data_IF_292396129143
#
_entry.id   IF_292396129143
#
_cell.length_a   1.000
_cell.length_b   1.000
_cell.length_c   1.000
_cell.angle_alpha   90.00
_cell.angle_beta   90.00
_cell.angle_gamma   90.00
#
_symmetry.space_group_name_H-M   'P 1'
#
loop_
_entity.id
_entity.type
_entity.pdbx_description
1 polymer ?
#
# COMPACT_ATOMS: atom_id res chain seq x y z
N UNK A 1 -10.50 -6.20 -34.60
CA UNK A 1 -9.22 -7.23 -35.69
C UNK A 1 -8.92 -6.15 -36.26
N UNK A 2 -7.54 -6.17 -36.79
CA UNK A 2 -6.79 -5.25 -37.15
C UNK A 2 -7.28 -5.20 -38.92
N UNK A 3 -7.82 -6.22 -39.54
CA UNK A 3 -8.19 -6.40 -41.35
C UNK A 3 -9.72 -5.60 -40.93
N UNK A 4 -10.57 -5.75 -40.00
CA UNK A 4 -11.92 -5.44 -39.92
C UNK A 4 -12.20 -4.14 -40.44
N UNK A 5 -13.45 -4.57 -42.21
CA UNK A 5 -13.61 -2.68 -42.78
C UNK A 5 -14.06 -1.63 -41.76
N UNK A 6 -14.76 -2.13 -41.03
CA UNK A 6 -15.40 -1.35 -39.55
C UNK A 6 -14.56 -0.66 -38.58
N UNK A 7 -13.43 -1.22 -38.39
CA UNK A 7 -12.44 -0.27 -37.58
C UNK A 7 -12.61 0.51 -37.62
N UNK A 8 -12.86 1.94 -36.84
CA UNK A 8 -12.50 3.22 -37.10
C UNK A 8 -10.70 3.27 -37.03
N UNK A 9 -10.51 4.26 -37.80
CA UNK A 9 -8.71 4.29 -38.15
C UNK A 9 -8.70 5.93 -37.79
N UNK A 10 -8.69 6.44 -36.15
CA UNK A 10 -8.06 7.55 -35.61
C UNK A 10 -7.06 8.15 -35.79
N UNK A 11 -5.81 7.29 -35.95
CA UNK A 11 -4.85 7.32 -35.26
C UNK A 11 -3.52 7.42 -36.75
N UNK A 12 -2.52 8.15 -36.88
CA UNK A 12 -1.67 8.65 -38.26
C UNK A 12 -0.29 8.30 -37.44
N UNK A 13 0.93 7.46 -38.27
CA UNK A 13 2.02 7.45 -38.33
C UNK A 13 2.70 8.56 -37.24
N UNK A 14 2.24 9.77 -37.66
CA UNK A 14 2.99 11.15 -36.53
C UNK A 14 2.99 11.37 -35.81
N UNK A 15 1.87 10.42 -34.92
CA UNK A 15 1.41 10.61 -33.50
C UNK A 15 2.70 10.43 -33.03
N UNK A 16 4.18 10.05 -33.00
CA UNK A 16 5.30 9.58 -32.09
C UNK A 16 5.45 11.22 -31.17
N UNK A 17 6.52 11.10 -30.59
CA UNK A 17 7.04 11.98 -30.14
C UNK A 17 8.56 12.68 -30.62
N UNK A 18 7.57 13.54 -31.36
CA UNK A 18 8.68 14.86 -32.30
C UNK A 18 9.89 15.28 -31.71
N UNK A 19 11.19 15.48 -32.34
CA UNK A 19 11.89 16.04 -31.88
C UNK A 19 11.52 17.78 -32.09
N UNK A 20 12.43 18.41 -31.52
CA UNK A 20 12.40 20.29 -31.10
C UNK A 20 12.52 20.21 -33.26
N UNK A 21 13.75 19.80 -33.80
CA UNK A 21 13.64 20.13 -35.06
C UNK A 21 12.45 19.70 -35.94
N UNK A 22 11.79 18.31 -35.89
CA UNK A 22 11.03 18.25 -36.61
C UNK A 22 9.60 18.80 -36.26
N UNK A 23 9.59 19.51 -34.84
CA UNK A 23 8.66 20.46 -34.99
C UNK A 23 8.67 21.46 -35.57
N UNK A 24 9.89 22.44 -35.56
CA UNK A 24 10.16 23.60 -36.02
C UNK A 24 9.94 23.68 -37.73
N UNK A 25 10.24 22.38 -38.06
CA UNK A 25 9.97 22.50 -39.94
C UNK A 25 8.74 22.24 -39.84
N UNK A 26 7.95 21.57 -39.24
CA UNK A 26 6.26 20.91 -39.34
C UNK A 26 5.70 22.47 -39.26
N UNK A 27 5.91 23.29 -38.45
CA UNK A 27 5.34 24.78 -37.96
C UNK A 27 5.87 25.63 -38.13
N UNK A 28 6.60 25.63 -39.38
CA UNK A 28 7.46 27.06 -40.22
C UNK A 28 6.76 28.19 -40.54
N UNK A 29 6.22 27.78 -40.97
CA UNK A 29 4.60 29.07 -41.61
C UNK A 29 4.41 29.55 -40.17
N UNK A 30 4.18 28.96 -38.84
CA UNK A 30 3.69 29.35 -37.76
C UNK A 30 4.68 29.35 -36.49
N UNK A 31 5.18 30.04 -36.59
CA UNK A 31 6.26 30.06 -35.29
C UNK A 31 5.64 30.59 -33.87
N UNK A 32 4.69 31.54 -34.03
CA UNK A 32 4.34 31.74 -32.78
C UNK A 32 3.46 30.50 -32.06
N UNK A 33 3.14 29.18 -32.82
CA UNK A 33 2.32 28.48 -32.40
C UNK A 33 3.18 27.63 -31.35
N UNK A 34 4.79 26.98 -31.63
CA UNK A 34 5.56 27.16 -30.91
C UNK A 34 6.24 27.66 -29.65
N UNK A 35 6.31 29.56 -29.97
CA UNK A 35 6.31 30.35 -28.99
C UNK A 35 5.19 30.06 -27.89
N UNK A 36 4.26 29.82 -28.23
CA UNK A 36 2.88 29.93 -27.15
C UNK A 36 3.38 28.72 -26.41
N UNK A 37 3.46 27.14 -26.60
CA UNK A 37 3.85 25.82 -26.34
C UNK A 37 5.07 26.28 -25.39
N UNK A 38 5.77 27.07 -24.86
CA UNK A 38 7.13 27.26 -24.39
C UNK A 38 6.23 27.99 -23.07
N UNK A 39 5.66 29.09 -23.71
CA UNK A 39 5.12 30.29 -22.66
C UNK A 39 3.88 29.61 -21.74
N UNK A 40 3.10 28.71 -22.47
CA UNK A 40 2.33 27.68 -21.39
C UNK A 40 2.90 26.81 -20.44
N UNK A 41 3.97 26.11 -21.13
CA UNK A 41 5.09 25.53 -20.44
C UNK A 41 5.36 26.45 -19.18
N UNK A 42 5.91 27.38 -19.05
CA UNK A 42 6.34 28.43 -18.30
C UNK A 42 5.18 28.73 -17.31
N UNK A 43 3.91 28.63 -17.53
CA UNK A 43 3.17 29.06 -16.77
C UNK A 43 1.97 28.23 -16.17
N UNK A 44 2.76 26.96 -16.25
CA UNK A 44 1.72 25.53 -15.60
C UNK A 44 3.14 25.59 -14.53
N UNK A 45 3.05 26.02 -13.27
CA UNK A 45 3.97 25.58 -11.85
C UNK A 45 2.69 24.55 -10.71
N UNK A 46 2.70 23.24 -10.89
CA UNK A 46 1.97 22.67 -9.52
C UNK A 46 3.05 22.27 -8.94
N UNK A 47 3.17 22.40 -7.82
CA UNK A 47 3.32 21.77 -6.68
C UNK A 47 3.05 21.03 -5.63
N UNK A 48 3.74 19.98 -6.24
CA UNK A 48 2.54 18.61 -5.09
C UNK A 48 3.62 17.86 -3.94
N UNK A 49 3.04 17.87 -2.94
CA UNK A 49 4.09 17.77 -1.75
C UNK A 49 4.32 15.70 -1.93
N UNK A 50 4.88 15.06 -2.32
CA UNK A 50 4.75 13.75 -2.41
C UNK A 50 6.05 13.27 -0.62
N UNK A 51 5.51 12.11 -0.50
CA UNK A 51 5.86 11.47 0.73
C UNK A 51 5.98 11.38 2.23
N UNK A 52 4.90 12.94 2.56
CA UNK A 52 4.76 13.38 3.57
C UNK A 52 3.09 12.89 4.19
N UNK A 53 3.45 11.68 5.27
CA UNK A 53 1.88 11.46 5.15
C UNK A 53 1.03 12.57 5.91
N UNK A 54 -0.27 12.15 5.06
CA UNK A 54 -1.15 13.18 6.17
C UNK A 54 -2.17 12.30 6.91
N UNK A 55 -2.14 11.98 8.11
CA UNK A 55 -2.87 11.62 8.80
C UNK A 55 -4.02 12.29 9.21
N UNK A 56 -5.11 11.07 9.34
CA UNK A 56 -6.50 12.11 9.73
C UNK A 56 -6.39 12.45 11.52
N UNK A 57 -7.77 13.01 12.00
CA UNK A 57 -7.12 13.09 13.58
C UNK A 57 -7.93 12.24 14.12
N UNK A 58 -7.42 11.38 15.25
CA UNK A 58 -8.18 10.20 16.03
C UNK A 58 -9.24 10.98 16.70
N UNK A 59 -10.42 10.53 16.83
CA UNK A 59 -11.53 11.23 17.91
C UNK A 59 -11.51 10.59 19.04
N UNK A 60 -10.70 11.02 20.42
CA UNK A 60 -10.34 10.66 21.37
C UNK A 60 -11.29 10.42 22.04
N UNK A 61 -11.83 9.09 22.67
CA UNK A 61 -12.98 9.13 23.41
C UNK A 61 -13.01 9.32 24.77
N UNK A 62 -13.77 9.58 25.82
CA UNK A 62 -13.57 10.75 26.68
C UNK A 62 -13.46 9.29 27.68
N UNK A 63 -12.31 9.48 28.71
CA UNK A 63 -11.93 8.72 29.76
C UNK A 63 -12.46 9.81 30.92
N UNK A 64 -13.48 8.81 31.73
CA UNK A 64 -14.35 9.18 33.07
C UNK A 64 -15.18 10.10 32.54
N UNK A 65 -15.66 10.80 31.71
CA UNK A 65 -16.16 11.68 31.11
C UNK A 65 -15.31 13.28 30.85
N UNK A 66 -14.21 12.99 30.60
CA UNK A 66 -12.81 13.80 30.18
C UNK A 66 -11.95 12.85 29.14
N UNK A 67 -12.03 14.27 27.87
CA UNK A 67 -11.23 13.78 26.61
C UNK A 67 -9.86 14.38 27.10
N UNK A 68 -8.72 13.52 26.76
CA UNK A 68 -7.58 13.60 27.13
C UNK A 68 -6.76 14.26 25.52
N UNK A 69 -5.52 14.82 25.53
CA UNK A 69 -4.90 15.30 24.76
C UNK A 69 -4.82 13.61 23.77
N UNK A 70 -4.40 14.06 22.34
CA UNK A 70 -4.42 12.58 21.67
C UNK A 70 -3.00 11.73 22.25
N UNK A 71 -1.80 12.46 22.52
CA UNK A 71 -0.40 12.00 22.83
C UNK A 71 -0.90 11.10 24.25
N UNK A 72 -1.28 12.06 25.13
CA UNK A 72 -1.68 11.52 27.07
C UNK A 72 -2.35 10.04 26.52
N UNK A 73 -3.87 10.49 25.62
CA UNK A 73 -4.41 9.05 25.62
C UNK A 73 -3.72 8.22 25.12
N UNK A 74 -2.67 8.33 23.91
CA UNK A 74 -1.97 6.79 23.66
C UNK A 74 -1.44 6.51 24.67
N UNK A 75 -0.68 7.44 25.44
CA UNK A 75 0.00 6.65 26.53
C UNK A 75 -1.07 5.59 27.70
N UNK A 76 -2.31 6.50 28.29
CA UNK A 76 -2.98 5.67 28.65
C UNK A 76 -3.63 4.76 28.06
N UNK A 77 -4.00 4.33 26.79
CA UNK A 77 -4.14 3.44 26.43
C UNK A 77 -3.60 2.26 26.16
N UNK A 78 -2.39 2.28 25.95
CA UNK A 78 -1.32 1.37 25.95
C UNK A 78 -0.73 1.24 27.28
N UNK A 79 -0.77 1.65 28.36
CA UNK A 79 -0.79 1.55 29.62
C UNK A 79 -1.71 0.71 30.13
N UNK A 80 -2.94 0.62 29.81
CA UNK A 80 -3.89 -0.17 30.17
C UNK A 80 -4.28 -1.46 28.78
N UNK A 81 -3.75 -1.57 27.98
CA UNK A 81 -4.06 -2.51 27.14
C UNK A 81 -2.82 -3.22 27.27
N UNK A 82 -1.47 -2.92 27.89
CA UNK A 82 -0.58 -3.71 28.67
C UNK A 82 -0.86 -4.66 29.68
N UNK A 83 -1.78 -3.91 31.10
CA UNK A 83 -2.33 -4.34 32.10
C UNK A 83 -2.98 -5.25 31.73
N UNK A 84 -4.06 -5.41 30.67
CA UNK A 84 -5.15 -6.32 30.24
C UNK A 84 -4.27 -7.92 29.62
N UNK A 85 -2.68 -7.10 29.06
CA UNK A 85 -2.37 -8.27 28.22
C UNK A 85 -1.66 -8.96 29.17
N UNK A 86 -1.01 -8.46 30.39
CA UNK A 86 -0.34 -8.80 31.26
C UNK A 86 -1.07 -9.81 31.90
N UNK A 87 -2.01 -9.42 32.31
CA UNK A 87 -3.45 -10.45 32.89
C UNK A 87 -3.79 -11.29 32.45
N UNK A 88 -3.29 -11.50 30.93
CA UNK A 88 -3.65 -13.08 30.14
C UNK A 88 -2.68 -13.75 30.35
N UNK A 89 -1.30 -13.29 30.07
CA UNK A 89 0.32 -13.58 29.86
C UNK A 89 0.33 -14.46 31.51
N UNK A 90 -0.07 -13.79 32.24
CA UNK A 90 0.86 -14.11 33.83
C UNK A 90 -0.50 -14.11 34.90
N UNK A 91 -1.47 -15.01 34.87
CA UNK A 91 -2.46 -14.85 35.55
C UNK A 91 -2.17 -15.29 37.21
N UNK A 92 -0.71 -15.64 37.55
CA UNK A 92 -0.48 -15.46 38.88
C UNK A 92 0.38 -14.14 38.98
N UNK A 93 -0.22 -13.26 39.99
CA UNK A 93 -0.05 -11.80 40.54
C UNK A 93 1.46 -11.70 40.87
N UNK A 94 2.13 -12.96 41.46
CA UNK A 94 3.25 -12.70 42.30
C UNK A 94 4.10 -12.52 40.49
N UNK A 95 4.35 -13.65 39.91
CA UNK A 95 5.11 -13.54 38.78
C UNK A 95 4.56 -12.50 37.52
N UNK A 96 3.19 -11.93 37.42
CA UNK A 96 2.74 -11.13 36.62
C UNK A 96 4.03 -9.43 37.43
N UNK A 97 3.67 -9.27 38.63
CA UNK A 97 4.74 -8.41 39.33
C UNK A 97 5.77 -8.13 38.95
N UNK A 98 6.97 -9.54 39.13
CA UNK A 98 7.75 -9.61 39.04
C UNK A 98 8.39 -9.17 37.42
N UNK A 99 7.53 -9.96 36.17
CA UNK A 99 7.69 -9.36 34.57
C UNK A 99 7.70 -8.23 34.37
N UNK A 100 5.93 -7.22 35.14
CA UNK A 100 5.73 -6.39 34.85
C UNK A 100 6.86 -5.17 34.56
N UNK A 101 8.27 -4.97 35.35
CA UNK A 101 8.70 -3.96 35.59
C UNK A 101 9.73 -3.98 33.46
N UNK A 102 9.76 -5.08 33.09
CA UNK A 102 10.67 -5.38 31.66
C UNK A 102 9.65 -5.19 30.70
N UNK A 103 8.29 -5.47 30.70
CA UNK A 103 7.50 -4.75 29.66
C UNK A 103 7.13 -3.50 29.92
N UNK A 104 7.22 -2.48 31.10
CA UNK A 104 7.13 -1.23 31.32
C UNK A 104 8.09 -0.61 30.57
N UNK A 105 9.44 -0.65 30.79
CA UNK A 105 10.89 -0.38 30.38
C UNK A 105 10.81 -0.62 28.93
N UNK A 106 10.45 -1.52 28.27
CA UNK A 106 10.15 -1.95 26.71
C UNK A 106 8.73 -0.60 26.29
N UNK A 107 7.91 -0.93 26.51
CA UNK A 107 6.65 0.12 26.35
C UNK A 107 7.20 1.32 26.36
N UNK A 108 7.65 2.03 27.18
CA UNK A 108 8.17 3.68 27.79
C UNK A 108 9.66 3.90 26.82
N UNK A 109 10.14 3.42 25.95
CA UNK A 109 10.71 2.98 25.18
C UNK A 109 10.18 3.40 23.75
N UNK A 110 9.14 2.64 23.61
CA UNK A 110 8.40 2.58 22.34
C UNK A 110 7.44 3.51 21.91
N UNK A 111 6.87 4.11 23.13
CA UNK A 111 5.80 5.05 23.39
C UNK A 111 6.98 6.44 22.90
N UNK A 112 8.07 6.61 23.64
CA UNK A 112 8.71 7.55 23.52
C UNK A 112 9.06 7.76 21.87
N UNK A 113 9.51 7.12 21.32
CA UNK A 113 10.11 7.20 20.24
C UNK A 113 8.80 7.10 18.98
N UNK A 114 7.95 6.96 19.41
CA UNK A 114 6.50 6.94 18.93
C UNK A 114 6.04 8.61 18.79
N UNK A 115 6.17 9.07 19.59
CA UNK A 115 5.50 10.29 20.25
C UNK A 115 6.37 10.93 19.48
N UNK A 116 7.82 11.08 19.72
CA UNK A 116 8.92 11.73 19.06
C UNK A 116 8.69 12.14 17.33
N UNK A 117 8.56 11.16 16.79
CA UNK A 117 8.08 10.32 15.42
C UNK A 117 7.17 10.68 15.01
N UNK A 118 5.95 11.59 15.78
CA UNK A 118 4.86 11.94 15.53
C UNK A 118 3.73 11.07 14.46
N UNK A 119 3.36 9.48 15.25
CA UNK A 119 2.95 8.42 15.21
C UNK A 119 1.66 7.88 16.19
N UNK A 120 1.55 8.95 17.01
CA UNK A 120 0.18 8.25 18.16
C UNK A 120 -0.83 8.08 17.51
N UNK A 121 -1.87 9.14 16.82
CA UNK A 121 -2.78 9.20 15.96
C UNK A 121 -2.63 7.75 14.69
N UNK A 122 -1.78 7.68 14.45
CA UNK A 122 -2.11 6.33 13.40
C UNK A 122 -1.96 5.09 13.96
N UNK A 123 -1.03 4.65 15.19
CA UNK A 123 -1.34 3.72 16.06
C UNK A 123 -2.91 3.51 16.86
N UNK A 124 -3.24 4.79 16.95
CA UNK A 124 -4.87 4.90 17.76
C UNK A 124 -5.74 4.32 16.43
N UNK A 125 -5.81 5.12 15.10
CA UNK A 125 -6.40 4.95 14.42
C UNK A 125 -6.42 2.97 13.87
N UNK A 126 -4.91 2.70 13.53
CA UNK A 126 -5.07 1.10 13.54
C UNK A 126 -5.58 -0.11 14.63
N UNK A 127 -5.32 0.43 15.91
CA UNK A 127 -5.76 -0.64 16.74
C UNK A 127 -7.17 -0.12 17.12
N UNK A 128 -7.81 0.68 17.14
CA UNK A 128 -9.62 1.28 16.72
C UNK A 128 -10.32 0.28 15.70
N UNK A 129 -10.06 0.29 14.69
CA UNK A 129 -10.36 -0.57 13.64
C UNK A 129 -10.11 -1.96 13.48
N UNK A 130 -9.13 -2.02 14.25
CA UNK A 130 -9.00 -3.91 14.59
C UNK A 130 -9.39 -3.88 15.62
N UNK A 131 -10.05 -3.69 16.33
CA UNK A 131 -10.53 -3.93 17.72
C UNK A 131 -12.20 -4.03 17.49
N UNK A 132 -12.62 -3.16 16.66
CA UNK A 132 -13.88 -3.11 16.04
C UNK A 132 -14.13 -4.32 14.98
N UNK A 133 -13.33 -4.65 13.81
CA UNK A 133 -13.06 -5.71 13.31
C UNK A 133 -13.28 -7.36 14.14
N UNK A 134 -12.85 -7.34 15.36
CA UNK A 134 -12.10 -8.22 16.02
C UNK A 134 -13.95 -8.63 16.47
N UNK A 135 -14.36 -7.27 17.28
CA UNK A 135 -15.71 -7.54 18.19
C UNK A 135 -17.15 -7.33 17.22
N UNK A 136 -17.07 -7.38 16.16
CA UNK A 136 -18.02 -7.27 15.17
C UNK A 136 -18.01 -8.81 13.82
N UNK A 137 -16.68 -9.41 14.43
CA UNK A 137 -16.93 -10.75 13.55
C UNK A 137 -16.43 -10.50 12.46
N UNK A 138 -15.48 -9.59 12.05
CA UNK A 138 -14.29 -9.24 10.69
C UNK A 138 -13.27 -9.76 11.13
N UNK A 139 -12.51 -11.10 10.99
CA UNK A 139 -11.15 -11.70 10.38
C UNK A 139 -10.62 -10.65 9.97
N UNK A 140 -9.36 -10.17 10.90
CA UNK A 140 -8.19 -9.39 10.34
C UNK A 140 -7.03 -10.47 9.89
N UNK A 141 -6.87 -10.48 8.72
CA UNK A 141 -5.70 -11.36 8.49
C UNK A 141 -4.31 -11.29 8.77
N UNK A 142 -3.22 -12.34 8.58
CA UNK A 142 -2.03 -12.52 9.49
C UNK A 142 -0.93 -11.80 9.25
N UNK A 143 -1.20 -10.86 8.40
CA UNK A 143 0.15 -9.83 7.88
C UNK A 143 0.01 -9.00 8.76
N UNK A 144 1.30 -8.56 9.67
CA UNK A 144 1.30 -7.50 10.46
C UNK A 144 2.69 -6.94 9.97
N UNK A 145 3.05 -7.62 9.10
CA UNK A 145 4.38 -6.89 8.76
C UNK A 145 5.79 -7.33 9.65
N UNK A 146 6.34 -5.64 9.76
CA UNK A 146 7.43 -6.08 10.98
C UNK A 146 6.68 -5.62 12.14
N UNK A 147 5.42 -5.03 12.47
CA UNK A 147 4.55 -4.89 13.18
C UNK A 147 4.29 -5.45 14.37
N UNK A 148 4.80 -6.48 14.31
CA UNK A 148 4.84 -7.96 15.49
C UNK A 148 6.25 -7.06 16.83
N UNK A 149 6.87 -6.66 16.36
CA UNK A 149 7.82 -6.44 17.41
C UNK A 149 7.89 -5.25 18.02
N UNK A 150 6.50 -4.83 17.58
CA UNK A 150 5.91 -3.19 18.83
C UNK A 150 5.38 -4.17 19.98
N UNK A 151 5.86 -3.87 21.12
CA UNK A 151 5.34 -4.39 22.32
C UNK A 151 3.92 -2.94 22.36
N UNK A 152 3.83 -1.89 21.83
CA UNK A 152 2.67 -1.24 21.67
C UNK A 152 1.69 -1.84 21.07
N UNK A 153 1.81 -2.10 20.02
CA UNK A 153 1.06 -2.77 19.27
C UNK A 153 0.33 -4.01 19.56
N UNK A 154 1.43 -4.58 20.59
CA UNK A 154 0.48 -5.79 21.18
C UNK A 154 -0.33 -5.06 22.23
N UNK A 155 -0.28 -4.32 22.97
CA UNK A 155 -0.89 -3.84 24.14
C UNK A 155 -2.11 -3.13 23.73
N UNK A 156 -2.43 -2.67 22.15
CA UNK A 156 -3.50 -1.75 21.43
C UNK A 156 -3.91 -2.98 20.67
N UNK A 157 -3.49 -4.12 21.32
CA UNK A 157 -4.43 -5.43 20.47
C UNK A 157 -4.60 -5.48 18.66
N UNK A 158 -3.08 -4.81 18.53
CA UNK A 158 -3.14 -4.56 16.82
C UNK A 158 -2.84 -6.39 16.28
N UNK A 159 -1.50 -6.15 17.25
CA UNK A 159 -0.88 -7.62 17.08
C UNK A 159 -1.39 -8.45 18.22
N UNK A 160 -1.10 -10.07 17.98
CA UNK A 160 -1.38 -10.97 18.86
C UNK A 160 -0.44 -11.91 19.51
N UNK A 161 0.71 -11.14 18.92
CA UNK A 161 2.40 -11.98 19.57
C UNK A 161 2.75 -11.00 20.68
N UNK A 162 3.50 -12.13 21.92
CA UNK A 162 4.38 -11.01 22.73
C UNK A 162 5.82 -10.85 21.52
N UNK A 163 6.14 -9.58 22.16
CA UNK A 163 7.47 -9.84 21.16
C UNK A 163 8.55 -9.48 22.09
N UNK A 164 8.43 -9.79 23.26
CA UNK A 164 9.49 -10.03 24.34
C UNK A 164 10.02 -11.47 24.42
N UNK A 165 8.44 -12.37 24.45
CA UNK A 165 8.76 -13.87 24.76
C UNK A 165 9.19 -14.14 23.02
N UNK A 166 9.51 -13.86 22.25
CA UNK A 166 10.51 -14.00 20.84
C UNK A 166 11.40 -13.69 20.69
N UNK A 167 11.64 -12.80 20.91
CA UNK A 167 12.77 -11.55 21.02
C UNK A 167 12.47 -10.75 19.75
N UNK A 168 11.79 -10.22 19.39
CA UNK A 168 11.27 -9.49 18.26
C UNK A 168 11.74 -8.04 18.65
N UNK A 169 12.25 -7.19 17.39
CA UNK A 169 12.79 -6.16 17.49
C UNK A 169 12.17 -5.03 16.73
N UNK A 170 11.76 -3.97 17.80
CA UNK A 170 10.97 -2.61 17.82
C UNK A 170 11.58 -1.93 16.13
N UNK A 171 12.94 -1.66 16.46
CA UNK A 171 13.91 -1.12 15.72
C UNK A 171 13.61 -1.20 14.27
N UNK A 172 13.54 -2.99 13.88
CA UNK A 172 13.24 -3.65 12.98
C UNK A 172 11.80 -2.82 12.26
N UNK A 173 10.67 -2.39 13.05
CA UNK A 173 9.59 -1.71 12.36
C UNK A 173 9.81 -0.55 12.26
N UNK A 174 10.46 0.23 13.37
CA UNK A 174 10.33 1.53 13.89
C UNK A 174 11.79 2.08 14.03
N UNK A 175 12.66 2.97 12.96
CA UNK A 175 13.99 2.81 13.41
C UNK A 175 13.79 4.22 13.34
N UNK A 176 14.39 4.73 14.70
CA UNK A 176 14.13 6.56 15.15
C UNK A 176 15.19 7.12 14.20
N UNK A 177 16.20 6.47 13.77
CA UNK A 177 17.63 7.25 12.64
C UNK A 177 16.96 6.91 11.35
N UNK A 178 16.13 6.33 10.95
CA UNK A 178 15.41 6.64 9.71
C UNK A 178 14.05 6.30 10.06
N UNK A 179 13.40 7.87 9.35
CA UNK A 179 12.01 8.27 9.13
C UNK A 179 11.25 8.16 7.82
N UNK A 180 9.99 6.52 8.54
CA UNK A 180 9.86 6.38 7.62
C UNK A 180 8.55 5.90 8.24
N UNK A 181 7.40 5.81 7.33
CA UNK A 181 6.15 5.90 7.76
C UNK A 181 5.99 4.15 8.35
N UNK A 182 5.89 4.21 9.22
CA UNK A 182 5.06 2.40 10.09
C UNK A 182 4.28 1.96 9.59
N UNK A 183 4.21 0.89 8.95
CA UNK A 183 2.80 -0.15 7.78
C UNK A 183 2.86 -1.00 8.87
N UNK A 184 1.81 -1.87 8.93
CA UNK A 184 1.02 -2.78 9.61
C UNK A 184 0.62 -3.99 8.60
N UNK A 185 0.55 -3.42 7.29
CA UNK A 185 0.31 -3.92 6.18
C UNK A 185 -1.04 -5.43 6.58
N UNK A 186 -2.57 -4.57 7.35
CA UNK A 186 -3.54 -5.27 7.45
C UNK A 186 -4.25 -4.91 5.66
N UNK A 187 -4.75 -6.28 6.33
CA UNK A 187 -5.76 -7.35 5.59
C UNK A 187 -6.52 -7.41 5.67
N UNK A 188 -8.11 -7.37 5.54
CA UNK A 188 -9.58 -7.61 6.14
C UNK A 188 -9.93 -8.85 4.93
N UNK A 189 -10.66 -10.03 5.57
CA UNK A 189 -11.09 -10.52 4.80
C UNK A 189 -12.18 -10.42 3.94
N UNK A 190 -11.81 -10.57 2.42
CA UNK A 190 -13.01 -9.86 1.65
C UNK A 190 -14.62 -10.00 1.93
N UNK A 191 -15.22 -11.46 2.64
CA UNK A 191 -16.48 -11.27 3.19
C UNK A 191 -16.85 -10.12 3.83
N UNK A 192 -16.44 -9.68 4.60
CA UNK A 192 -16.65 -8.64 5.86
C UNK A 192 -15.77 -7.42 5.55
N UNK A 193 -15.26 -7.17 4.81
CA UNK A 193 -14.72 -6.12 4.59
C UNK A 193 -15.65 -4.56 4.49
N UNK A 194 -16.74 -4.86 3.57
CA UNK A 194 -17.70 -3.95 3.64
C UNK A 194 -18.04 -2.71 4.80
N UNK A 195 -18.07 -3.88 6.03
CA UNK A 195 -18.62 -3.50 7.29
C UNK A 195 -17.48 -2.22 8.09
N UNK A 196 -16.24 -2.98 8.09
CA UNK A 196 -15.22 -2.47 7.87
C UNK A 196 -14.97 -0.79 7.39
N UNK A 197 -15.70 -1.42 6.27
CA UNK A 197 -15.68 0.37 5.42
C UNK A 197 -16.62 1.63 5.71
N UNK A 198 -18.04 0.67 6.04
CA UNK A 198 -18.74 1.62 6.68
C UNK A 198 -18.68 2.13 7.87
N UNK A 199 -17.87 1.59 9.11
CA UNK A 199 -17.52 2.02 9.98
C UNK A 199 -16.21 3.05 9.92
N UNK A 200 -15.25 2.72 9.01
CA UNK A 200 -14.66 4.06 9.06
C UNK A 200 -15.02 4.87 8.31
N UNK A 201 -15.55 5.05 7.49
CA UNK A 201 -16.73 5.99 6.85
C UNK A 201 -17.73 6.88 7.87
N UNK A 202 -18.16 6.53 8.75
CA UNK A 202 -18.78 6.72 9.80
C UNK A 202 -18.23 7.54 10.54
N UNK A 203 -16.80 7.02 10.99
CA UNK A 203 -16.00 7.75 11.89
C UNK A 203 -15.22 8.98 11.44
N UNK A 204 -14.40 8.71 10.35
CA UNK A 204 -14.24 9.86 9.34
C UNK A 204 -14.82 10.70 8.27
N UNK A 205 -15.92 10.37 8.27
CA UNK A 205 -16.40 10.73 7.25
C UNK A 205 -16.67 10.06 5.77
N UNK A 206 -17.53 10.48 5.12
CA UNK A 206 -18.17 9.39 3.99
C UNK A 206 -16.88 10.06 2.87
N UNK A 207 -16.85 11.12 3.17
CA UNK A 207 -16.04 11.90 1.33
C UNK A 207 -14.54 11.98 2.18
N UNK A 208 -13.81 11.59 3.14
CA UNK A 208 -12.79 10.89 3.81
C UNK A 208 -11.90 9.70 3.62
N UNK A 209 -12.77 8.36 2.61
CA UNK A 209 -12.62 7.48 2.56
C UNK A 209 -12.75 7.26 1.32
N UNK A 210 -11.85 6.31 0.43
CA UNK A 210 -11.75 6.18 -0.86
C UNK A 210 -11.26 4.61 -1.06
N UNK A 211 -11.90 4.26 -1.41
CA UNK A 211 -10.53 2.44 -2.25
C UNK A 211 -9.79 3.02 -3.53
N UNK A 212 -8.54 1.82 -3.17
CA UNK A 212 -7.50 2.38 -4.19
C UNK A 212 -7.75 1.64 -5.38
N UNK A 213 -7.37 1.92 -6.84
CA UNK A 213 -7.48 1.30 -7.90
C UNK A 213 -6.37 0.36 -8.21
N UNK A 214 -6.47 -0.94 -8.48
CA UNK A 214 -5.66 -1.61 -9.14
C UNK A 214 -5.45 -1.61 -11.27
N UNK A 215 -5.04 -1.75 -11.38
CA UNK A 215 -4.40 -1.63 -12.90
C UNK A 215 -4.21 -3.18 -13.51
N UNK A 216 -5.34 -3.45 -14.52
CA UNK A 216 -4.91 -4.73 -15.36
C UNK A 216 -3.74 -4.35 -16.18
N UNK A 217 -2.68 -5.27 -16.23
CA UNK A 217 -1.69 -5.05 -17.30
C UNK A 217 -1.89 -6.45 -18.08
N UNK A 218 -1.14 -6.18 -19.57
CA UNK A 218 -1.13 -7.07 -20.61
C UNK A 218 0.24 -8.05 -19.82
N UNK A 219 -0.18 -9.05 -19.07
CA UNK A 219 0.95 -9.99 -18.68
C UNK A 219 1.53 -10.30 -20.27
N UNK A 220 2.67 -11.50 -19.88
CA UNK A 220 3.03 -12.02 -21.03
C UNK A 220 1.88 -12.97 -22.17
N UNK A 221 1.30 -14.08 -21.56
CA UNK A 221 0.59 -15.07 -21.84
C UNK A 221 -1.07 -14.18 -22.17
N UNK A 222 -1.03 -13.25 -21.63
CA UNK A 222 -2.64 -12.04 -21.96
C UNK A 222 -2.08 -11.46 -23.25
N UNK A 223 -0.97 -10.65 -23.33
CA UNK A 223 -0.13 -9.89 -24.41
C UNK A 223 -0.46 -10.45 -25.60
N UNK A 224 -0.13 -12.23 -25.80
CA UNK A 224 -0.01 -12.98 -26.85
C UNK A 224 -1.67 -13.66 -27.35
N UNK A 225 -2.52 -13.54 -26.41
CA UNK A 225 -3.72 -14.22 -26.87
C UNK A 225 -4.22 -12.85 -27.48
N UNK A 226 -4.34 -11.79 -27.00
CA UNK A 226 -5.00 -10.35 -27.15
C UNK A 226 -4.36 -10.09 -29.03
N UNK A 227 -2.99 -10.03 -28.77
CA UNK A 227 -2.54 -9.47 -30.20
C UNK A 227 -2.47 -10.56 -31.22
N UNK A 228 -2.84 -12.00 -30.71
CA UNK A 228 -2.77 -13.18 -31.75
C UNK A 228 -4.30 -12.77 -32.25
N UNK A 229 -5.28 -13.00 -31.62
CA UNK A 229 -6.83 -12.32 -31.46
C UNK A 229 -7.04 -10.86 -32.74
N UNK A 230 -6.26 -9.96 -32.51
CA UNK A 230 -6.26 -8.68 -32.83
C UNK A 230 -5.49 -9.18 -34.46
N UNK A 231 -4.39 -9.94 -34.50
CA UNK A 231 -4.03 -10.61 -36.13
C UNK A 231 -5.62 -11.57 -36.91
N UNK A 232 -6.13 -11.50 -36.43
CA UNK A 232 -7.03 -12.62 -36.70
C UNK A 232 -6.80 -14.21 -36.75
N UNK A 233 -5.56 -14.44 -35.87
CA UNK A 233 -5.34 -15.74 -35.43
C UNK A 233 -6.04 -16.69 -34.50
N UNK A 234 -6.37 -18.27 -34.90
CA UNK A 234 -6.92 -18.95 -34.03
C UNK A 234 -6.62 -18.35 -32.72
N UNK A 235 -7.78 -18.95 -31.64
CA UNK A 235 -7.44 -18.93 -30.54
C UNK A 235 -6.49 -20.62 -30.26
N UNK A 236 -6.59 -21.47 -30.46
CA UNK A 236 -6.02 -22.47 -30.13
C UNK A 236 -4.30 -22.74 -30.48
N UNK A 237 -4.14 -21.60 -31.58
CA UNK A 237 -2.81 -21.26 -32.00
C UNK A 237 -1.75 -20.63 -31.19
N UNK A 238 -2.92 -19.41 -30.84
CA UNK A 238 -2.14 -18.43 -29.85
C UNK A 238 -2.25 -19.05 -28.42
N UNK A 239 -3.19 -20.45 -27.81
CA UNK A 239 -3.27 -20.79 -26.77
C UNK A 239 -2.27 -21.48 -26.63
N UNK A 240 -1.42 -22.23 -27.38
CA UNK A 240 -0.41 -23.06 -27.85
C UNK A 240 0.73 -22.25 -27.25
N UNK A 241 1.26 -21.08 -28.07
CA UNK A 241 2.39 -20.50 -27.86
C UNK A 241 2.22 -19.68 -26.18
N UNK A 242 1.33 -19.28 -25.89
CA UNK A 242 0.95 -19.09 -24.54
C UNK A 242 1.73 -19.82 -23.16
N UNK A 243 1.28 -20.99 -23.58
CA UNK A 243 1.20 -22.31 -22.40
C UNK A 243 3.02 -22.25 -22.55
N UNK A 244 4.02 -22.06 -23.97
CA UNK A 244 5.37 -22.09 -23.55
C UNK A 244 5.75 -21.08 -22.61
N UNK A 245 5.35 -19.90 -22.42
CA UNK A 245 5.87 -19.36 -21.18
C UNK A 245 5.63 -19.76 -20.21
N UNK A 246 7.00 -19.41 -18.95
CA UNK A 246 6.38 -19.88 -17.84
C UNK A 246 5.81 -19.15 -17.07
N UNK A 247 4.76 -19.82 -16.19
CA UNK A 247 3.72 -19.45 -15.17
C UNK A 247 4.35 -19.36 -13.60
N UNK A 248 5.65 -18.80 -13.31
CA UNK A 248 5.84 -19.04 -11.53
C UNK A 248 5.38 -17.86 -11.37
N UNK A 249 4.28 -18.43 -10.06
CA UNK A 249 4.17 -17.25 -8.82
C UNK A 249 5.13 -16.33 -8.10
N UNK A 250 4.52 -14.72 -8.86
CA UNK A 250 5.44 -14.06 -8.02
C UNK A 250 6.54 -13.59 -9.40
N UNK A 251 6.91 -13.98 -10.26
CA UNK A 251 7.99 -13.62 -11.67
C UNK A 251 7.15 -13.20 -12.66
N UNK A 252 6.85 -11.66 -12.90
CA UNK A 252 6.67 -11.02 -14.03
C UNK A 252 7.47 -11.94 -14.98
N UNK A 253 6.90 -12.44 -16.09
CA UNK A 253 7.93 -12.96 -17.61
C UNK A 253 7.48 -11.62 -18.23
N UNK A 254 8.35 -10.67 -18.53
CA UNK A 254 8.21 -9.97 -20.09
C UNK A 254 9.00 -10.58 -20.83
N UNK A 255 8.46 -10.55 -22.73
CA UNK A 255 8.78 -10.86 -23.41
C UNK A 255 9.66 -9.92 -24.17
N UNK A 256 10.79 -11.12 -24.36
CA UNK A 256 12.27 -10.34 -24.88
C UNK A 256 11.69 -9.90 -26.48
N UNK A 257 12.23 -8.93 -26.69
CA UNK A 257 12.77 -8.46 -28.39
C UNK A 257 13.32 -9.85 -28.96
N UNK A 258 12.60 -10.36 -30.60
CA UNK A 258 13.73 -11.47 -31.24
C UNK A 258 15.16 -10.75 -31.62
N UNK A 259 16.59 -11.41 -30.91
CA UNK A 259 17.51 -11.29 -31.41
C UNK A 259 17.56 -10.66 -32.42
N UNK A 260 18.42 -9.09 -33.03
CA UNK A 260 18.42 -8.79 -34.50
C UNK A 260 18.99 -9.65 -35.53
N UNK A 261 19.78 -10.64 -35.14
CA UNK A 261 21.03 -11.52 -35.92
C UNK A 261 19.90 -12.88 -35.66
N UNK A 262 18.85 -13.27 -36.26
CA UNK A 262 18.47 -14.29 -36.22
C UNK A 262 19.06 -15.75 -37.35
N UNK A 263 19.49 -16.45 -35.85
CA UNK A 263 20.43 -18.15 -36.79
C UNK A 263 19.28 -19.23 -37.28
N UNK A 264 19.48 -19.77 -38.35
CA UNK A 264 18.40 -20.84 -38.21
C UNK A 264 17.85 -21.85 -37.22
N UNK A 265 18.68 -21.98 -36.62
CA UNK A 265 19.13 -23.40 -35.09
C UNK A 265 18.13 -22.37 -33.97
N UNK A 266 18.07 -21.12 -33.79
CA UNK A 266 17.90 -20.67 -32.44
C UNK A 266 16.00 -21.17 -31.76
N UNK A 267 15.94 -21.94 -31.23
CA UNK A 267 14.63 -22.51 -30.69
C UNK A 267 14.20 -21.22 -29.45
N UNK A 268 13.83 -19.59 -29.88
CA UNK A 268 13.41 -19.05 -28.97
C UNK A 268 12.45 -19.65 -27.89
N UNK A 269 12.44 -19.01 -26.77
CA UNK A 269 11.61 -19.31 -25.69
C UNK A 269 10.81 -17.51 -25.17
#
# INVERSE_FOLDING_TARGET
>A
MLANPRRVRRFTRDQYFKTSAEMQALFADLPSALANSVEIAKRCNLSLVLGKPQLPDFPIPPVNGVVMEANEYFRYASHEGLKERMAHLYPDAAKREAEMPRYVERLEFELTTILKMGFPGYFLIVGDFINWAKNNGCPVGPGRGSGAGSLVAYALKITDLDPLQYNLLFERFLNPERVSMPDFDIDFCQGNRDRVIDYVKEKYGKDAVSQIATFGTMAARAAIRDVGRVLDMSYTFCDGISKLIPNKPGVAVTLQLPPPDKKKDDKMV
#
